data_IF_217719228960
#
_entry.id   IF_217719228960
#
_cell.length_a   1.000
_cell.length_b   1.000
_cell.length_c   1.000
_cell.angle_alpha   90.00
_cell.angle_beta   90.00
_cell.angle_gamma   90.00
#
_symmetry.space_group_name_H-M   'P 1'
#
loop_
_entity.id
_entity.type
_entity.pdbx_description
1 polymer ?
#
# COMPACT_ATOMS: atom_id res chain seq x y z
N UNK A 1 -14.09 5.50 18.70
CA UNK A 1 -14.27 5.00 17.79
C UNK A 1 -12.98 5.33 16.42
N UNK A 2 -12.57 6.50 15.65
CA UNK A 2 -11.67 6.90 15.45
C UNK A 2 -10.24 6.15 15.14
N UNK A 3 -9.53 5.42 16.42
CA UNK A 3 -8.85 4.26 16.61
C UNK A 3 -9.00 2.76 15.30
N UNK A 4 -10.23 2.41 15.27
CA UNK A 4 -10.59 1.44 14.87
C UNK A 4 -10.70 1.00 13.16
N UNK A 5 -10.55 2.67 13.01
CA UNK A 5 -10.36 2.97 11.17
C UNK A 5 -9.28 3.06 10.91
N UNK A 6 -8.71 3.21 11.75
CA UNK A 6 -6.69 3.77 11.31
C UNK A 6 -6.42 1.91 11.82
N UNK A 7 -6.71 1.02 12.48
CA UNK A 7 -6.20 -0.42 12.65
C UNK A 7 -6.75 -1.18 11.18
N UNK A 8 -7.63 -0.12 10.56
CA UNK A 8 -7.86 -1.19 9.02
C UNK A 8 -7.12 -0.73 7.89
N UNK A 9 -6.69 0.75 7.72
CA UNK A 9 -5.63 0.76 7.13
C UNK A 9 -4.40 0.99 7.51
N UNK A 10 -3.80 0.98 8.84
CA UNK A 10 -2.50 1.16 9.11
C UNK A 10 -1.86 0.09 9.60
N UNK A 11 -0.85 -0.86 9.73
CA UNK A 11 -0.53 -1.60 10.84
C UNK A 11 0.01 -0.93 11.81
N UNK A 12 -0.63 -0.54 12.77
CA UNK A 12 -0.27 0.33 13.73
C UNK A 12 0.80 -0.34 14.70
N UNK A 13 0.63 -1.59 14.83
CA UNK A 13 2.02 -2.46 15.74
C UNK A 13 2.71 -2.25 15.05
N UNK A 14 3.35 -2.43 14.42
CA UNK A 14 4.70 -2.26 12.82
C UNK A 14 4.72 -0.79 12.94
N UNK A 15 3.96 -0.09 12.96
CA UNK A 15 4.60 1.48 13.14
C UNK A 15 5.01 1.94 14.65
N UNK A 16 4.35 1.34 15.34
CA UNK A 16 4.95 1.86 16.71
C UNK A 16 6.28 0.99 17.29
N UNK A 17 6.63 -0.57 16.83
CA UNK A 17 7.57 -0.48 16.85
C UNK A 17 8.58 0.37 16.03
N UNK A 18 8.33 0.75 14.48
CA UNK A 18 9.56 1.41 13.61
C UNK A 18 9.47 2.90 14.28
N UNK A 19 8.62 3.57 15.04
CA UNK A 19 8.95 4.65 15.47
C UNK A 19 9.61 4.51 16.77
N UNK A 20 9.44 3.49 17.48
CA UNK A 20 10.54 3.25 18.92
C UNK A 20 11.97 2.88 18.53
N UNK A 21 12.05 1.96 17.66
CA UNK A 21 13.16 1.73 16.86
C UNK A 21 14.09 2.79 16.46
N UNK A 22 13.70 3.41 15.22
CA UNK A 22 14.24 4.25 14.58
C UNK A 22 13.95 6.24 14.59
N UNK A 23 12.31 6.32 15.54
CA UNK A 23 11.68 7.70 15.45
C UNK A 23 11.08 8.16 14.87
N UNK A 24 9.85 8.49 14.65
CA UNK A 24 8.75 8.85 13.86
C UNK A 24 9.28 9.95 12.49
N UNK A 25 10.33 10.98 13.03
CA UNK A 25 10.68 11.37 11.88
C UNK A 25 11.23 10.85 11.25
N UNK A 26 12.08 10.22 11.10
CA UNK A 26 12.77 8.89 10.08
C UNK A 26 12.15 8.52 9.49
N UNK A 27 11.11 7.43 9.99
CA UNK A 27 10.24 6.88 8.96
C UNK A 27 9.11 8.03 8.40
N UNK A 28 9.16 8.75 8.82
CA UNK A 28 7.99 9.81 8.16
C UNK A 28 8.81 10.09 6.80
N UNK A 29 9.89 10.43 6.83
CA UNK A 29 10.86 9.98 5.59
C UNK A 29 11.06 9.27 4.63
N UNK A 30 10.70 7.90 5.27
CA UNK A 30 10.83 7.05 4.35
C UNK A 30 8.98 7.13 3.52
N UNK A 31 8.38 7.79 4.18
CA UNK A 31 7.20 7.82 3.49
C UNK A 31 6.81 8.75 2.95
N UNK A 32 7.60 9.70 3.15
CA UNK A 32 7.07 10.77 1.69
C UNK A 32 8.24 10.56 0.74
N UNK A 33 9.14 9.59 0.93
CA UNK A 33 9.66 9.03 -0.69
C UNK A 33 8.83 8.33 -1.31
N UNK A 34 8.30 6.64 -0.53
CA UNK A 34 7.22 5.96 -1.41
C UNK A 34 5.94 6.77 -1.70
N UNK A 35 5.24 8.35 -1.04
CA UNK A 35 4.68 8.94 -1.44
C UNK A 35 5.38 9.21 -3.23
N UNK A 36 6.27 9.68 -3.54
CA UNK A 36 7.20 10.10 -4.94
C UNK A 36 7.07 8.59 -6.01
N UNK A 37 7.33 7.93 -5.28
CA UNK A 37 7.26 6.78 -5.84
C UNK A 37 5.95 6.26 -6.14
N UNK A 38 4.73 6.88 -5.85
CA UNK A 38 3.31 5.65 -5.71
C UNK A 38 3.32 6.06 -7.12
N UNK A 39 2.77 7.32 -7.51
CA UNK A 39 2.38 7.28 -9.08
C UNK A 39 3.01 6.57 -9.77
N UNK A 40 4.10 6.17 -9.55
CA UNK A 40 4.97 5.05 -10.74
C UNK A 40 4.27 3.59 -10.29
N UNK A 41 4.01 3.54 -9.38
CA UNK A 41 3.77 2.17 -9.23
C UNK A 41 2.60 1.90 -9.38
N UNK A 42 1.34 2.49 -8.81
CA UNK A 42 0.11 2.59 -9.33
C UNK A 42 0.37 2.94 -10.98
N UNK A 43 0.75 3.63 -11.45
CA UNK A 43 0.64 3.72 -13.16
C UNK A 43 0.88 2.50 -13.29
N UNK A 44 2.22 1.74 -13.28
CA UNK A 44 2.49 0.40 -13.73
C UNK A 44 1.17 -0.93 -13.33
N UNK A 45 0.79 -1.16 -12.20
CA UNK A 45 -0.35 -1.80 -12.30
C UNK A 45 -1.41 -1.34 -12.97
N UNK A 46 -2.00 -0.23 -13.19
CA UNK A 46 -3.05 0.38 -13.99
C UNK A 46 -2.42 -0.30 -15.76
N UNK A 47 -1.29 -0.30 -16.04
CA UNK A 47 -0.90 -0.10 -17.48
C UNK A 47 -0.63 -2.04 -17.70
N UNK A 48 0.00 -2.73 -16.81
CA UNK A 48 -0.55 -3.81 -16.70
C UNK A 48 -1.66 -4.14 -16.78
N UNK A 49 -2.82 -3.93 -16.12
CA UNK A 49 -4.12 -4.33 -15.88
C UNK A 49 -4.85 -3.96 -17.29
N UNK A 50 -4.58 -2.82 -17.85
CA UNK A 50 -5.20 -2.19 -19.28
C UNK A 50 -4.34 -3.15 -20.64
N UNK A 51 -3.49 -3.31 -20.14
CA UNK A 51 -2.64 -4.76 -20.89
C UNK A 51 -3.10 -6.34 -20.94
N UNK A 52 -3.85 -6.71 -20.07
CA UNK A 52 -4.22 -7.91 -19.69
C UNK A 52 -2.94 -9.13 -19.15
N UNK A 53 -1.39 -8.43 -19.34
CA UNK A 53 -0.95 -8.44 -18.83
C UNK A 53 -0.81 -9.46 -17.21
N UNK A 54 -0.90 -10.49 -17.02
CA UNK A 54 -1.05 -11.16 -15.66
C UNK A 54 -0.29 -11.46 -15.37
N UNK A 55 1.41 -11.53 -16.06
CA UNK A 55 2.59 -11.61 -15.07
C UNK A 55 3.39 -10.77 -14.64
N UNK A 56 3.50 -9.31 -15.87
CA UNK A 56 3.61 -8.14 -15.31
C UNK A 56 3.11 -7.91 -14.02
N UNK A 57 1.66 -7.72 -13.93
CA UNK A 57 0.65 -7.31 -13.35
C UNK A 57 1.12 -7.97 -11.68
N UNK A 58 1.37 -9.02 -11.68
CA UNK A 58 1.86 -9.83 -10.20
C UNK A 58 3.18 -9.53 -10.07
N UNK A 59 4.04 -9.22 -10.98
CA UNK A 59 5.23 -8.82 -10.22
C UNK A 59 5.52 -7.05 -9.84
N UNK A 60 4.34 -6.43 -10.50
CA UNK A 60 4.48 -5.24 -10.30
C UNK A 60 3.48 -4.79 -8.73
N UNK A 61 2.35 -6.21 -8.67
CA UNK A 61 1.87 -6.11 -7.50
C UNK A 61 3.06 -6.93 -6.27
N UNK A 62 3.57 -7.79 -6.09
CA UNK A 62 4.74 -7.75 -5.42
C UNK A 62 5.51 -6.82 -5.23
N UNK A 63 6.14 -5.85 -5.93
CA UNK A 63 6.99 -4.57 -5.70
C UNK A 63 6.06 -3.83 -4.78
N UNK A 64 4.77 -3.70 -5.16
CA UNK A 64 4.55 -2.82 -4.64
C UNK A 64 4.02 -3.52 -3.06
N UNK A 65 3.60 -4.14 -3.12
CA UNK A 65 3.43 -5.22 -1.58
C UNK A 65 4.51 -4.88 -0.75
N UNK A 66 5.53 -5.11 -1.25
CA UNK A 66 6.48 -4.98 -0.80
C UNK A 66 7.02 -3.32 0.23
N UNK A 67 6.86 -2.70 -0.84
CA UNK A 67 6.92 -1.11 -0.75
C UNK A 67 5.85 -0.22 0.38
N UNK A 68 4.49 -1.26 0.33
CA UNK A 68 3.66 -0.46 0.97
C UNK A 68 3.31 -0.99 2.49
N UNK A 69 3.98 -2.37 2.55
CA UNK A 69 4.76 -2.91 3.40
C UNK A 69 5.33 -2.57 4.79
N UNK A 70 6.88 -2.19 4.21
CA UNK A 70 7.52 -1.42 4.86
C UNK A 70 7.30 -0.26 5.37
N UNK A 71 6.30 0.86 4.63
CA UNK A 71 5.63 1.92 5.29
C UNK A 71 4.77 2.05 6.00
N UNK A 72 3.98 0.54 6.49
CA UNK A 72 2.89 0.22 7.17
C UNK A 72 1.69 0.63 6.91
N UNK A 73 1.01 0.52 5.54
CA UNK A 73 -0.05 0.62 4.79
C UNK A 73 -0.81 -0.74 4.36
N UNK A 74 -1.20 -0.81 5.76
CA UNK A 74 -1.87 -2.57 5.79
C UNK A 74 -2.42 -2.69 4.95
N UNK A 75 -3.62 -1.88 4.71
CA UNK A 75 -5.03 -1.94 3.96
C UNK A 75 -4.38 -2.15 2.40
N UNK A 76 -3.58 -1.13 1.93
CA UNK A 76 -2.58 -1.12 0.37
C UNK A 76 -1.85 -2.57 -0.02
N UNK A 77 -1.28 -2.90 1.32
CA UNK A 77 -0.38 -3.88 1.43
C UNK A 77 -1.20 -5.42 0.80
N UNK A 78 -2.47 -5.42 1.84
CA UNK A 78 -3.31 -6.49 1.57
C UNK A 78 -3.68 -6.86 -0.04
N UNK A 79 -4.48 -5.61 -0.20
CA UNK A 79 -4.90 -5.52 -1.77
C UNK A 79 -4.12 -5.80 -2.62
N UNK A 80 -2.72 -5.07 -2.77
CA UNK A 80 -1.72 -5.86 -3.73
C UNK A 80 -0.85 -7.22 -3.08
N UNK A 81 -1.17 -7.88 -2.04
CA UNK A 81 -1.37 -9.16 -1.54
C UNK A 81 -2.04 -10.07 -2.60
N UNK A 82 -3.45 -10.03 -2.49
CA UNK A 82 -4.36 -10.11 -3.27
C UNK A 82 -3.92 -10.28 -4.97
N UNK A 83 -3.42 -8.93 -5.34
CA UNK A 83 -3.46 -8.50 -6.85
C UNK A 83 -2.08 -9.79 -7.55
N UNK A 84 -1.09 -10.31 -6.20
CA UNK A 84 0.06 -10.49 -7.00
C UNK A 84 0.09 -12.15 -6.95
N UNK A 85 -1.82 -12.83 -6.29
CA UNK A 85 -1.92 -14.66 -6.47
C UNK A 85 -2.71 -14.66 -7.78
N UNK A 86 -2.43 -14.33 -8.96
CA UNK A 86 -2.65 -14.80 -9.78
C UNK A 86 -3.27 -15.93 -10.54
N UNK A 87 -2.40 -17.21 -9.56
CA UNK A 87 -3.17 -18.42 -9.52
C UNK A 87 -4.91 -18.69 -8.93
N UNK A 88 -5.56 -17.55 -8.16
CA UNK A 88 -6.46 -18.06 -7.64
C UNK A 88 -7.56 -17.45 -8.66
N UNK A 89 -8.91 -18.83 -8.24
CA UNK A 89 -10.22 -18.15 -9.21
C UNK A 89 -10.66 -17.02 -9.47
N UNK A 90 -10.89 -16.28 -7.97
CA UNK A 90 -11.27 -15.17 -7.84
C UNK A 90 -10.68 -14.03 -8.65
N UNK A 91 -9.33 -14.50 -8.85
CA UNK A 91 -8.72 -13.24 -9.60
C UNK A 91 -8.60 -12.89 -11.07
N UNK A 92 -9.07 -13.76 -11.73
CA UNK A 92 -9.53 -13.82 -12.70
C UNK A 92 -10.67 -12.81 -13.07
N UNK A 93 -11.84 -12.23 -11.86
CA UNK A 93 -12.77 -11.63 -12.13
C UNK A 93 -12.45 -10.47 -11.30
N UNK A 94 -11.67 -10.16 -10.10
CA UNK A 94 -11.83 -9.18 -9.53
C UNK A 94 -10.25 -8.80 -8.93
N UNK A 95 -9.48 -8.87 -9.89
CA UNK A 95 -7.59 -7.88 -10.31
C UNK A 95 -8.19 -6.82 -10.64
N UNK A 96 -9.36 -6.76 -11.74
CA UNK A 96 -9.35 -4.90 -12.12
C UNK A 96 -10.12 -4.14 -10.66
N UNK A 97 -10.52 -5.05 -9.80
CA UNK A 97 -11.79 -4.20 -8.52
C UNK A 97 -10.04 -4.06 -7.67
N UNK A 98 -9.12 -4.73 -7.40
CA UNK A 98 -7.87 -4.62 -6.59
C UNK A 98 -7.61 -3.59 -6.99
N UNK A 99 -7.20 -3.30 -8.45
CA UNK A 99 -6.31 -2.26 -8.84
C UNK A 99 -7.05 -1.10 -8.61
N UNK A 100 -8.26 -1.13 -9.13
CA UNK A 100 -8.98 0.27 -8.85
C UNK A 100 -9.11 0.71 -7.34
N UNK A 101 -9.32 -0.09 -6.43
CA UNK A 101 -9.32 -0.07 -5.24
C UNK A 101 -7.88 0.89 -4.50
N UNK A 102 -6.77 0.05 -5.38
CA UNK A 102 -5.74 0.66 -4.59
C UNK A 102 -5.34 1.89 -5.66
N UNK A 103 -5.84 2.72 -6.59
CA UNK A 103 -5.61 3.92 -7.42
C UNK A 103 -6.76 4.64 -6.06
N UNK A 104 -7.62 4.54 -5.94
CA UNK A 104 -8.79 5.13 -5.14
C UNK A 104 -8.00 5.63 -3.62
N UNK A 105 -7.61 4.32 -2.66
CA UNK A 105 -7.45 4.29 -1.55
C UNK A 105 -5.95 4.60 -0.98
N UNK A 106 -4.98 4.69 -2.07
CA UNK A 106 -3.65 4.54 -1.58
C UNK A 106 -3.31 5.88 -1.35
N UNK A 107 -3.70 6.95 -2.12
CA UNK A 107 -3.41 8.60 -1.48
C UNK A 107 -4.15 9.09 -0.52
N UNK A 108 -5.26 8.46 -0.03
CA UNK A 108 -5.77 8.66 1.17
C UNK A 108 -5.44 7.87 2.49
N UNK A 109 -4.81 6.71 2.26
CA UNK A 109 -4.06 5.81 3.35
C UNK A 109 -2.89 6.49 3.78
N UNK A 110 -2.08 6.85 2.73
CA UNK A 110 -1.13 7.55 3.11
C UNK A 110 -0.57 8.65 3.60
N UNK A 111 -1.91 9.58 3.41
CA UNK A 111 -2.26 10.79 4.04
C UNK A 111 -2.36 10.60 5.35
N UNK A 112 -3.54 9.39 5.92
CA UNK A 112 -3.82 9.11 6.97
C UNK A 112 -2.17 8.82 7.96
N UNK A 113 -1.42 7.94 6.85
CA UNK A 113 -0.11 7.35 7.54
C UNK A 113 0.58 8.83 7.98
N UNK A 114 1.00 9.76 7.05
CA UNK A 114 1.58 10.96 7.37
C UNK A 114 1.09 11.62 8.32
N UNK A 115 -0.37 12.08 8.65
CA UNK A 115 -1.23 12.70 9.98
C UNK A 115 -0.49 11.52 10.87
N UNK A 116 -0.84 10.73 10.85
CA UNK A 116 -0.17 9.75 12.26
C UNK A 116 0.99 9.94 12.70
N UNK A 117 2.18 9.97 11.90
CA UNK A 117 3.19 10.01 12.05
C UNK A 117 3.39 11.13 12.63
N UNK A 118 2.93 12.46 11.92
CA UNK A 118 3.47 13.71 12.61
C UNK A 118 2.87 14.14 13.83
N UNK A 119 1.65 13.12 14.45
CA UNK A 119 1.53 12.98 15.14
C UNK A 119 2.27 13.05 16.55
N UNK A 120 3.14 12.22 16.65
CA UNK A 120 4.18 11.17 16.98
C UNK A 120 5.12 12.17 16.81
N UNK A 121 5.67 13.12 16.42
CA UNK A 121 7.04 13.82 16.07
C UNK A 121 7.14 14.78 17.68
#
# INVERSE_FOLDING_TARGET
>A
MATVELEAILDLNTLEQYCSAIGAATLLKSVVLFEQLMPEYVGNLVKANDAEDKDTLCSEAHKFKGAAGSVGLKRIQQIAQLLQHGEEDRWAVEHGIWVAQIVEFASADLQQLKLFLQAKI
#
